data_IF_576036543314
#
_entry.id   IF_576036543314
#
_cell.length_a   1.000
_cell.length_b   1.000
_cell.length_c   1.000
_cell.angle_alpha   90.00
_cell.angle_beta   90.00
_cell.angle_gamma   90.00
#
_symmetry.space_group_name_H-M   'P 1'
#
loop_
_entity.id
_entity.type
_entity.pdbx_description
1 polymer ?
#
# COMPACT_ATOMS: atom_id res chain seq x y z
N UNK A 1 6.41 2.72 0.14
CA UNK A 1 6.79 4.23 1.30
C UNK A 1 5.92 5.00 0.46
N UNK A 2 4.48 5.66 1.22
CA UNK A 2 3.99 6.68 0.70
C UNK A 2 4.79 8.36 0.89
N UNK A 3 3.79 9.35 -0.34
CA UNK A 3 4.83 10.29 0.09
C UNK A 3 4.46 11.63 0.36
N UNK A 4 3.06 11.44 1.01
CA UNK A 4 2.30 12.15 1.95
C UNK A 4 2.26 12.54 2.97
N UNK A 5 2.15 14.12 3.93
CA UNK A 5 2.98 13.99 5.50
C UNK A 5 2.50 13.92 6.20
N UNK A 6 1.88 12.52 6.31
CA UNK A 6 1.01 11.90 7.38
C UNK A 6 1.32 10.47 7.43
N UNK A 7 2.41 10.02 6.00
CA UNK A 7 3.05 8.84 5.85
C UNK A 7 4.08 8.69 7.43
N UNK A 8 4.38 7.40 7.94
CA UNK A 8 5.00 6.66 8.73
C UNK A 8 6.44 7.01 7.78
N UNK A 9 7.46 7.04 8.68
CA UNK A 9 8.88 7.14 8.08
C UNK A 9 9.66 5.64 7.73
N UNK A 10 8.69 4.55 8.06
CA UNK A 10 9.08 3.08 7.62
C UNK A 10 8.13 2.49 6.44
N UNK A 11 8.52 1.89 5.66
CA UNK A 11 7.70 1.38 4.64
C UNK A 11 6.62 -0.29 5.18
N UNK A 12 5.54 -0.06 5.09
CA UNK A 12 4.64 -0.98 4.77
C UNK A 12 4.79 -2.48 3.85
N UNK A 13 5.04 -3.22 4.38
CA UNK A 13 5.07 -4.56 3.78
C UNK A 13 3.49 -5.16 3.49
N UNK A 14 3.16 -5.43 1.70
CA UNK A 14 2.23 -6.02 1.31
C UNK A 14 2.34 -7.52 0.72
N UNK A 15 1.10 -7.75 0.85
CA UNK A 15 0.84 -9.20 -0.16
C UNK A 15 -0.11 -8.98 -1.72
N UNK A 16 0.77 -8.86 -2.90
CA UNK A 16 0.15 -8.81 -4.10
C UNK A 16 -0.79 -10.14 -3.61
N UNK A 17 -2.75 -10.09 -3.59
CA UNK A 17 -3.54 -10.89 -3.25
C UNK A 17 -4.41 -11.12 -4.79
N UNK A 18 -4.53 -10.00 -5.34
CA UNK A 18 -5.47 -10.25 -6.35
C UNK A 18 -5.09 -9.30 -7.65
N UNK A 19 -5.95 -9.20 -8.94
CA UNK A 19 -5.55 -8.11 -10.01
C UNK A 19 -6.57 -6.69 -10.07
N UNK A 20 -5.99 -5.53 -10.01
CA UNK A 20 -6.91 -4.55 -10.80
C UNK A 20 -6.64 -4.45 -11.91
N UNK A 21 -7.72 -4.88 -12.38
CA UNK A 21 -7.58 -4.83 -14.16
C UNK A 21 -7.60 -3.81 -14.66
N UNK A 22 -7.73 -2.77 -14.50
CA UNK A 22 -7.74 -1.37 -15.06
C UNK A 22 -8.96 -0.69 -15.14
N UNK A 23 -8.80 0.67 -15.60
CA UNK A 23 -9.46 1.79 -15.27
C UNK A 23 -9.17 2.91 -14.75
N UNK A 24 -10.21 4.10 -14.33
CA UNK A 24 -9.36 5.08 -13.96
C UNK A 24 -8.42 5.38 -12.82
N UNK A 25 -8.68 4.33 -12.00
CA UNK A 25 -7.91 4.29 -10.95
C UNK A 25 -6.77 2.77 -10.69
N UNK A 26 -6.62 2.16 -11.63
CA UNK A 26 -6.02 0.73 -11.73
C UNK A 26 -4.82 1.15 -12.77
N UNK A 27 -5.26 1.66 -14.02
CA UNK A 27 -4.64 1.77 -15.43
C UNK A 27 -4.52 2.99 -15.65
N UNK A 28 -3.08 3.81 -15.27
CA UNK A 28 -2.36 5.09 -16.25
C UNK A 28 -1.20 4.50 -16.84
N UNK A 29 -0.35 5.27 -17.37
CA UNK A 29 0.84 4.80 -17.87
C UNK A 29 1.79 4.64 -17.08
N UNK A 30 1.88 4.24 -15.77
CA UNK A 30 2.40 4.28 -14.31
C UNK A 30 1.87 2.86 -13.33
N UNK A 31 2.88 1.91 -13.24
CA UNK A 31 2.34 0.94 -12.02
C UNK A 31 1.70 1.35 -10.73
N UNK A 32 0.01 0.84 -10.47
CA UNK A 32 -0.54 1.43 -9.71
C UNK A 32 -1.02 -0.21 -8.81
N UNK A 33 -1.05 0.47 -7.67
CA UNK A 33 -0.92 -0.30 -6.31
C UNK A 33 -2.83 -0.20 -5.50
N UNK A 34 -3.68 -1.14 -6.08
CA UNK A 34 -5.20 -0.86 -4.93
C UNK A 34 -5.11 -1.66 -4.23
N UNK A 35 -4.66 -0.78 -2.44
CA UNK A 35 -4.42 -1.47 -1.78
C UNK A 35 -5.58 -1.72 -0.83
N UNK A 36 -5.72 -2.68 0.26
CA UNK A 36 -6.82 -2.46 0.88
C UNK A 36 -6.65 -1.34 2.53
N UNK A 37 -7.55 -0.50 2.74
CA UNK A 37 -7.92 -0.24 3.62
C UNK A 37 -6.94 -0.14 4.85
N UNK A 38 -6.63 -1.45 5.48
CA UNK A 38 -5.87 -1.65 6.12
C UNK A 38 -4.19 -1.63 6.17
N UNK A 39 -3.81 -1.86 4.59
CA UNK A 39 -2.39 -1.61 4.08
C UNK A 39 -1.95 -0.01 4.31
N UNK A 40 -3.38 1.16 3.40
CA UNK A 40 -2.99 2.39 3.60
C UNK A 40 -2.93 3.00 5.19
N UNK A 41 -3.85 2.23 5.75
CA UNK A 41 -3.74 3.02 7.19
C UNK A 41 -2.58 2.63 7.85
N UNK A 42 -1.71 1.77 7.59
CA UNK A 42 -0.98 1.13 8.41
C UNK A 42 0.42 2.13 8.13
N UNK A 43 0.32 2.12 6.71
CA UNK A 43 1.19 3.61 6.46
C UNK A 43 1.80 4.98 6.46
N UNK A 44 0.20 4.73 7.71
CA UNK A 44 0.12 6.29 8.20
C UNK A 44 1.21 6.44 9.58
N UNK A 45 1.01 7.72 10.38
CA UNK A 45 1.61 7.93 11.16
C UNK A 45 0.32 7.76 12.65
N UNK A 46 0.88 7.21 13.58
CA UNK A 46 -0.19 6.71 14.51
C UNK A 46 -0.89 8.04 14.93
N UNK A 47 -2.65 7.48 14.36
CA UNK A 47 -3.55 8.07 14.84
C UNK A 47 -3.73 9.32 13.50
N UNK A 48 -3.34 9.10 12.35
CA UNK A 48 -3.77 10.12 11.26
C UNK A 48 -3.98 9.20 9.85
N UNK A 49 -4.35 7.71 10.25
CA UNK A 49 -5.10 6.96 9.43
C UNK A 49 -6.07 7.31 8.52
N UNK A 50 -6.99 8.32 9.23
CA UNK A 50 -8.29 8.82 8.86
C UNK A 50 -7.63 9.72 7.58
N UNK A 51 -6.79 10.95 7.52
CA UNK A 51 -6.35 11.52 7.18
C UNK A 51 -5.62 10.72 6.22
N UNK A 52 -4.77 9.89 6.08
CA UNK A 52 -4.09 8.87 4.94
C UNK A 52 -5.07 8.17 3.71
N UNK A 53 -6.64 7.97 4.41
CA UNK A 53 -7.38 7.47 3.77
C UNK A 53 -8.49 8.20 3.06
N UNK A 54 -8.36 9.53 3.78
CA UNK A 54 -9.69 10.24 2.70
C UNK A 54 -8.89 11.07 1.83
N UNK A 55 -7.29 10.49 1.03
CA UNK A 55 -6.97 11.37 -0.11
C UNK A 55 -7.51 10.98 -1.36
N UNK A 56 -7.49 9.83 -1.51
CA UNK A 56 -7.81 8.86 -2.13
C UNK A 56 -6.84 8.00 -2.96
N UNK A 57 -5.86 8.96 -3.92
CA UNK A 57 -4.50 8.47 -4.74
C UNK A 57 -3.41 9.10 -4.04
N UNK A 58 -2.33 8.70 -3.91
CA UNK A 58 -1.11 8.82 -3.19
C UNK A 58 -0.07 8.63 -3.90
N UNK A 59 1.31 9.41 -4.52
CA UNK A 59 2.54 8.36 -5.10
C UNK A 59 2.92 7.67 -3.80
N UNK A 60 3.53 6.63 -4.58
CA UNK A 60 4.71 5.56 -3.56
C UNK A 60 5.42 4.83 -3.99
N UNK A 61 6.59 4.86 -3.23
CA UNK A 61 8.30 4.03 -3.55
C UNK A 61 7.76 2.93 -3.44
N UNK A 62 8.21 1.79 -4.56
CA UNK A 62 8.17 0.14 -3.65
C UNK A 62 9.29 -0.21 -4.06
N UNK A 63 9.33 -1.32 -3.43
CA UNK A 63 10.19 -2.33 -3.66
C UNK A 63 9.91 -3.80 -3.74
N UNK A 64 9.82 -4.40 -4.52
CA UNK A 64 9.76 -6.09 -4.45
C UNK A 64 10.73 -6.49 -3.49
N UNK A 65 10.25 -7.74 -2.36
CA UNK A 65 11.05 -8.06 -1.91
C UNK A 65 10.81 -9.66 -1.69
N UNK A 66 11.51 -10.19 -0.96
CA UNK A 66 11.33 -11.74 -0.99
C UNK A 66 10.07 -11.77 0.31
N UNK A 67 9.04 -12.76 0.41
CA UNK A 67 8.42 -12.81 0.98
C UNK A 67 8.78 -13.81 2.48
N UNK A 68 8.13 -13.01 3.65
CA UNK A 68 8.40 -13.95 4.82
C UNK A 68 7.39 -14.24 5.85
N UNK A 69 7.09 -15.49 5.66
CA UNK A 69 5.84 -16.38 6.77
C UNK A 69 6.16 -16.66 7.70
N UNK A 70 6.48 -15.63 8.41
CA UNK A 70 6.46 -16.77 9.97
C UNK A 70 5.59 -17.68 10.49
N UNK A 71 5.62 -19.10 10.65
CA UNK A 71 4.92 -19.58 11.60
C UNK A 71 3.78 -19.69 10.65
N UNK A 72 3.93 -19.76 9.38
CA UNK A 72 2.49 -20.15 8.38
C UNK A 72 3.16 -21.29 7.15
N UNK A 73 2.19 -22.34 7.35
CA UNK A 73 2.32 -23.50 6.24
C UNK A 73 1.71 -23.08 4.99
N UNK A 74 2.48 -22.42 3.62
CA UNK A 74 2.23 -22.11 2.80
C UNK A 74 1.92 -23.61 1.52
N UNK A 75 2.26 -25.00 1.83
CA UNK A 75 1.55 -25.69 1.34
C UNK A 75 0.45 -26.03 1.03
#
# INVERSE_FOLDING_TARGET
MCMYPKCKSTPTRVFVTDLCPGGTYCSTSNPAFDLSGAAISDMAERGKEAALRNIGLDDVVYKRLPCKYPNQNMA
#
